data_IF_252135489082
#
_entry.id   IF_252135489082
#
_cell.length_a   1.000
_cell.length_b   1.000
_cell.length_c   1.000
_cell.angle_alpha   90.00
_cell.angle_beta   90.00
_cell.angle_gamma   90.00
#
_symmetry.space_group_name_H-M   'P 1'
#
loop_
_entity.id
_entity.type
_entity.pdbx_description
1 polymer ?
#
# COMPACT_ATOMS: atom_id res chain seq x y z
N UNK A 1 20.93 -6.57 -0.85
CA UNK A 1 20.03 -6.37 0.42
C UNK A 1 18.74 -5.24 -0.27
N UNK A 2 19.39 -4.24 -0.20
CA UNK A 2 18.62 -2.89 -0.65
C UNK A 2 17.51 -3.13 -1.90
N UNK A 3 18.36 -3.27 -2.81
CA UNK A 3 17.54 -3.75 -4.09
C UNK A 3 16.45 -4.33 -4.12
N UNK A 4 16.51 -5.45 -3.52
CA UNK A 4 15.55 -6.68 -3.53
C UNK A 4 14.46 -6.12 -2.56
N UNK A 5 14.49 -5.54 -1.15
CA UNK A 5 13.14 -4.51 -0.97
C UNK A 5 12.93 -3.82 -1.35
N UNK A 6 13.77 -2.75 -2.42
CA UNK A 6 13.06 -1.75 -3.09
C UNK A 6 12.24 -2.30 -4.46
N UNK A 7 12.99 -3.27 -5.01
CA UNK A 7 11.78 -4.36 -6.08
C UNK A 7 10.79 -4.84 -5.77
N UNK A 8 10.44 -5.52 -4.16
CA UNK A 8 9.70 -6.58 -3.47
C UNK A 8 8.19 -5.02 -3.16
N UNK A 9 9.16 -3.74 -3.06
CA UNK A 9 7.98 -2.40 -2.16
C UNK A 9 6.76 -1.84 -3.87
N UNK A 10 8.14 -1.86 -5.08
CA UNK A 10 8.10 -1.71 -5.94
C UNK A 10 6.86 -2.88 -6.46
N UNK A 11 6.84 -4.08 -6.60
CA UNK A 11 5.85 -4.95 -7.21
C UNK A 11 4.44 -4.59 -5.99
N UNK A 12 4.65 -4.72 -4.80
CA UNK A 12 3.58 -4.27 -3.68
C UNK A 12 2.48 -2.96 -3.94
N UNK A 13 3.26 -2.10 -4.18
CA UNK A 13 3.12 -1.27 -4.70
C UNK A 13 2.13 -0.64 -6.12
N UNK A 14 2.47 -1.30 -6.91
CA UNK A 14 2.33 -1.80 -8.51
C UNK A 14 0.24 -2.58 -8.26
N UNK A 15 0.62 -3.92 -7.54
CA UNK A 15 -0.50 -4.42 -6.79
C UNK A 15 -1.23 -3.56 -6.94
N UNK A 16 -1.37 -3.09 -5.69
CA UNK A 16 -2.20 -2.17 -4.41
C UNK A 16 -2.67 -1.12 -5.37
N UNK A 17 -1.73 -0.60 -6.55
CA UNK A 17 -2.76 -0.02 -7.42
C UNK A 17 -3.32 -0.24 -8.36
N UNK A 18 -3.31 -1.33 -8.91
CA UNK A 18 -3.83 -2.56 -10.04
C UNK A 18 -5.38 -2.53 -9.32
N UNK A 19 -5.21 -3.17 -7.98
CA UNK A 19 -6.46 -3.39 -7.67
C UNK A 19 -7.28 -2.41 -7.18
N UNK A 20 -6.85 -1.16 -6.29
CA UNK A 20 -8.01 -0.17 -5.95
C UNK A 20 -8.06 0.77 -7.08
N UNK A 21 -7.61 0.36 -8.14
CA UNK A 21 -8.11 1.51 -8.76
C UNK A 21 -8.23 3.08 -9.43
N UNK A 22 -7.35 3.80 -8.30
CA UNK A 22 -7.50 4.85 -7.83
C UNK A 22 -7.32 5.95 -8.95
N UNK A 23 -8.25 6.45 -9.56
CA UNK A 23 -7.97 7.80 -10.32
C UNK A 23 -7.78 9.19 -9.27
N UNK A 24 -6.36 9.51 -9.51
CA UNK A 24 -5.70 10.29 -8.67
C UNK A 24 -6.14 11.03 -7.53
N UNK A 25 -6.69 11.07 -6.60
CA UNK A 25 -7.30 11.96 -5.96
C UNK A 25 -7.11 13.19 -6.24
N UNK A 26 -8.34 13.43 -6.37
CA UNK A 26 -9.24 15.19 -7.10
C UNK A 26 -8.21 16.17 -6.02
N UNK A 27 -6.88 16.49 -6.81
CA UNK A 27 -6.00 17.98 -6.30
C UNK A 27 -6.51 18.65 -5.16
N UNK A 28 -6.20 18.08 -3.96
CA UNK A 28 -6.82 19.17 -3.08
C UNK A 28 -6.24 20.45 -3.16
N UNK A 29 -6.58 21.88 -2.65
CA UNK A 29 -5.87 22.84 -2.26
C UNK A 29 -4.24 22.26 -1.13
N UNK A 30 -3.30 22.90 -1.98
CA UNK A 30 -2.42 22.47 -0.76
C UNK A 30 -1.29 21.54 -1.33
N UNK A 31 0.09 21.54 -0.56
CA UNK A 31 1.28 21.36 -0.87
C UNK A 31 0.63 19.60 -0.20
N UNK A 32 1.69 18.83 -1.49
CA UNK A 32 0.70 17.52 -1.56
C UNK A 32 1.56 16.43 -0.41
N UNK A 33 1.31 15.82 -0.17
CA UNK A 33 1.53 14.90 1.02
C UNK A 33 3.00 14.00 0.72
N UNK A 34 3.95 14.12 1.51
CA UNK A 34 5.13 13.81 0.87
C UNK A 34 5.15 12.03 0.76
N UNK A 35 4.54 11.56 1.45
CA UNK A 35 4.50 10.07 0.98
C UNK A 35 2.68 10.03 1.00
N UNK A 36 2.64 9.67 -0.27
CA UNK A 36 0.82 8.86 -0.76
C UNK A 36 0.37 8.03 0.11
N UNK A 37 -1.03 7.52 0.65
CA UNK A 37 -1.47 7.17 0.69
C UNK A 37 -1.22 5.25 0.62
N UNK A 38 -1.44 5.54 -0.85
CA UNK A 38 -0.96 3.79 -1.36
C UNK A 38 0.23 3.71 -1.37
N UNK A 39 1.05 4.33 -1.57
CA UNK A 39 2.49 4.34 -0.74
C UNK A 39 2.76 3.84 0.13
N UNK A 40 2.16 4.51 1.65
CA UNK A 40 1.81 4.23 3.07
C UNK A 40 1.41 2.80 2.86
N UNK A 41 0.35 2.06 2.26
CA UNK A 41 -0.66 1.14 2.02
C UNK A 41 0.48 -0.06 1.93
N UNK A 42 1.47 0.32 1.10
CA UNK A 42 2.67 -0.47 0.21
C UNK A 42 3.91 -1.07 1.78
N UNK A 43 3.91 0.39 2.25
CA UNK A 43 4.79 0.36 3.41
C UNK A 43 4.37 -0.36 4.68
N UNK A 44 2.99 -0.64 4.93
CA UNK A 44 2.30 -1.15 5.98
C UNK A 44 2.52 -2.95 5.55
N UNK A 45 2.14 -3.48 4.10
CA UNK A 45 2.49 -4.70 3.70
C UNK A 45 3.95 -4.91 3.72
N UNK A 46 4.81 -4.10 3.25
CA UNK A 46 6.00 -4.76 3.38
C UNK A 46 6.69 -4.78 5.11
N UNK A 47 6.26 -3.78 5.67
CA UNK A 47 6.86 -4.21 7.24
C UNK A 47 5.98 -5.10 7.69
N UNK A 48 5.09 -5.81 7.23
CA UNK A 48 3.99 -6.82 7.64
C UNK A 48 5.25 -8.42 7.02
N UNK A 49 5.53 -8.16 6.03
CA UNK A 49 6.69 -9.15 5.42
C UNK A 49 8.34 -9.23 5.61
N UNK A 50 8.51 -8.33 6.53
CA UNK A 50 10.01 -8.09 6.41
C UNK A 50 9.82 -7.75 8.08
N UNK A 51 9.15 -7.80 8.80
CA UNK A 51 9.11 -7.62 10.30
C UNK A 51 9.94 -5.93 10.49
N UNK A 52 9.94 -5.23 9.68
CA UNK A 52 10.99 -3.82 9.94
C UNK A 52 9.89 -2.89 10.30
N UNK A 53 9.68 -1.85 11.46
CA UNK A 53 8.67 -0.61 11.41
C UNK A 53 8.61 0.07 10.28
N UNK A 54 7.36 0.67 9.67
CA UNK A 54 7.12 1.23 8.78
C UNK A 54 7.69 2.29 8.44
N UNK A 55 8.32 3.11 9.76
CA UNK A 55 8.63 4.19 9.92
C UNK A 55 10.20 4.41 9.31
N UNK A 56 10.82 3.07 9.72
CA UNK A 56 12.43 2.57 8.87
C UNK A 56 12.64 2.39 7.39
N UNK A 57 11.25 1.80 7.21
CA UNK A 57 11.34 1.46 6.17
C UNK A 57 11.05 2.90 5.00
N UNK A 58 9.76 3.66 5.43
CA UNK A 58 9.67 4.76 4.77
C UNK A 58 10.42 5.83 4.71
N UNK A 59 11.90 6.01 5.59
CA UNK A 59 13.21 6.73 5.68
C UNK A 59 13.95 6.03 4.56
N UNK A 60 14.13 4.66 4.31
CA UNK A 60 14.77 3.91 3.93
C UNK A 60 14.95 4.25 2.17
N UNK A 61 12.95 3.82 1.47
CA UNK A 61 13.12 3.88 0.44
C UNK A 61 12.09 4.89 -0.10
N UNK A 62 11.57 6.04 0.51
CA UNK A 62 11.19 7.15 0.30
C UNK A 62 12.31 8.19 0.43
N UNK A 63 12.14 8.89 1.65
CA UNK A 63 12.89 10.11 2.00
C UNK A 63 13.48 9.99 3.17
N UNK A 64 14.78 10.10 3.76
CA UNK A 64 15.43 9.99 4.69
C UNK A 64 14.74 11.29 5.90
N UNK A 65 14.31 12.40 5.54
CA UNK A 65 13.60 13.26 5.74
C UNK A 65 12.28 13.36 6.43
N UNK A 66 11.41 12.06 6.37
CA UNK A 66 10.02 11.68 6.53
C UNK A 66 10.60 11.63 8.20
N UNK A 67 10.09 12.41 8.91
CA UNK A 67 9.22 12.77 10.35
C UNK A 67 7.70 12.04 10.42
N UNK A 68 7.49 11.54 12.14
CA UNK A 68 6.71 10.31 12.26
C UNK A 68 5.37 11.04 11.62
N UNK A 69 4.90 12.08 12.41
CA UNK A 69 3.60 13.18 11.99
C UNK A 69 3.33 13.01 10.41
N UNK A 70 4.48 12.70 9.21
CA UNK A 70 3.94 12.66 8.47
C UNK A 70 3.17 11.19 7.63
N UNK A 71 3.45 10.28 8.39
CA UNK A 71 2.99 8.26 8.57
C UNK A 71 1.45 8.92 9.01
N UNK A 72 1.81 8.84 10.45
CA UNK A 72 0.53 8.45 11.48
C UNK A 72 0.18 9.49 12.13
N UNK A 73 -0.98 10.53 11.16
CA UNK A 73 -2.10 10.99 11.16
C UNK A 73 -3.18 10.36 11.79
N UNK A 74 -3.91 10.26 12.91
CA UNK A 74 -5.20 9.42 12.77
C UNK A 74 -6.44 9.28 12.10
N UNK A 75 -6.56 10.65 11.45
CA UNK A 75 -7.56 10.06 10.49
C UNK A 75 -6.97 9.95 8.39
N UNK A 76 -5.74 9.79 8.87
CA UNK A 76 -4.90 9.12 7.80
C UNK A 76 -4.61 7.46 8.02
N UNK A 77 -4.18 7.35 9.09
CA UNK A 77 -4.44 6.08 9.50
C UNK A 77 -5.41 4.84 9.30
N UNK A 78 -6.76 6.08 9.49
CA UNK A 78 -7.73 5.30 9.72
C UNK A 78 -8.06 4.71 7.85
N UNK A 79 -7.74 5.93 7.15
CA UNK A 79 -8.12 6.05 5.59
C UNK A 79 -7.30 5.45 5.32
N UNK A 80 -5.93 4.64 5.06
CA UNK A 80 -4.79 3.64 5.29
C UNK A 80 -5.74 2.33 5.49
N UNK A 81 -6.37 1.97 6.71
CA UNK A 81 -6.90 0.94 6.86
C UNK A 81 -7.66 0.49 6.40
N UNK A 82 -8.49 1.31 5.74
CA UNK A 82 -9.69 0.99 4.84
C UNK A 82 -9.42 0.88 3.33
N UNK A 83 -8.39 1.49 2.85
CA UNK A 83 -7.84 0.88 1.63
C UNK A 83 -7.10 -0.39 1.88
N UNK A 84 -6.55 -0.98 2.66
CA UNK A 84 -6.23 -1.62 2.69
C UNK A 84 -6.95 -3.32 3.36
N UNK A 85 -8.28 -2.51 4.01
CA UNK A 85 -8.88 -3.58 3.95
C UNK A 85 -9.72 -3.92 2.13
N UNK A 86 -10.29 -2.67 1.74
CA UNK A 86 -10.71 -2.74 0.53
C UNK A 86 -9.75 -3.87 -0.87
N UNK A 87 -8.55 -3.41 -0.45
CA UNK A 87 -7.69 -4.42 -1.52
C UNK A 87 -7.22 -5.57 -1.37
N UNK A 88 -7.55 -6.26 0.00
CA UNK A 88 -7.45 -7.13 0.60
C UNK A 88 -8.99 -8.17 0.22
N UNK A 89 -10.60 -7.09 0.56
CA UNK A 89 -11.49 -8.02 0.04
C UNK A 89 -11.60 -8.26 -1.86
N UNK A 90 -11.25 -6.91 -2.74
CA UNK A 90 -10.97 -7.07 -4.09
C UNK A 90 -10.28 -8.24 -4.40
N UNK A 91 -8.72 -8.62 -3.87
CA UNK A 91 -8.47 -9.66 -4.02
C UNK A 91 -8.65 -11.04 -3.98
N UNK A 92 -9.70 -11.20 -2.73
CA UNK A 92 -9.78 -12.24 -2.53
C UNK A 92 -11.12 -12.33 -3.49
N UNK A 93 -11.69 -11.33 -3.81
CA UNK A 93 -13.39 -11.93 -5.07
C UNK A 93 -12.47 -12.11 -6.38
N UNK A 94 -11.01 -11.31 -6.88
CA UNK A 94 -10.77 -11.86 -7.90
C UNK A 94 -9.89 -13.24 -8.22
N UNK A 95 -9.55 -13.74 -6.59
CA UNK A 95 -9.57 -15.00 -6.73
C UNK A 95 -10.52 -15.89 -6.67
N UNK A 96 -11.60 -15.88 -6.07
CA UNK A 96 -13.26 -16.76 -6.12
C UNK A 96 -13.68 -16.32 -7.58
N UNK A 97 -13.33 -15.65 -8.19
CA UNK A 97 -13.82 -15.51 -9.45
C UNK A 97 -12.75 -16.19 -10.19
N UNK A 98 -11.77 -16.26 -10.49
CA UNK A 98 -11.07 -16.73 -10.83
C UNK A 98 -11.03 -18.55 -10.84
N UNK A 99 -11.30 -19.13 -9.73
CA UNK A 99 -11.60 -20.39 -9.25
C UNK A 99 -12.93 -20.92 -9.85
N UNK A 100 -13.81 -19.63 -9.71
CA UNK A 100 -15.30 -20.22 -10.56
C UNK A 100 -15.78 -20.51 -12.32
N UNK A 101 -14.71 -19.45 -12.82
CA UNK A 101 -14.09 -19.13 -14.21
C UNK A 101 -13.40 -20.54 -14.61
N UNK A 102 -12.40 -20.61 -13.99
CA UNK A 102 -11.08 -22.24 -14.38
C UNK A 102 -12.73 -23.58 -13.87
N UNK A 103 -13.46 -23.55 -13.46
CA UNK A 103 -14.04 -24.43 -13.50
C UNK A 103 -13.73 -25.89 -12.39
N UNK A 104 -12.95 -25.43 -11.81
CA UNK A 104 -12.72 -26.30 -10.76
C UNK A 104 -13.72 -26.51 -9.36
N UNK A 105 -14.48 -27.32 -9.69
CA UNK A 105 -15.37 -28.09 -9.06
C UNK A 105 -14.59 -29.29 -7.93
N UNK A 106 -14.48 -28.65 -6.82
CA UNK A 106 -14.15 -29.29 -5.48
C UNK A 106 -13.50 -30.74 -5.51
#
# INVERSE_FOLDING_TARGET
MKNHIYSLYQMVLKSITSYLGVDQEKKRAGRPPKVSDLQLCALFILSYITNTPVFTLAKSLIDPNIKSYHLFRKTRTQKVYRLLKEYRNRRILSILFAKLLLGKKR
#
